data_IF_977215549689
#
_entry.id   IF_977215549689
#
_cell.length_a   1.000
_cell.length_b   1.000
_cell.length_c   1.000
_cell.angle_alpha   90.00
_cell.angle_beta   90.00
_cell.angle_gamma   90.00
#
_symmetry.space_group_name_H-M   'P 1'
#
loop_
_entity.id
_entity.type
_entity.pdbx_description
1 polymer ?
#
# COMPACT_ATOMS: atom_id res chain seq x y z
N UNK A 1 -18.62 5.45 23.64
CA UNK A 1 -17.16 6.00 22.66
C UNK A 1 -18.12 7.44 22.66
N UNK A 2 -16.84 8.92 22.36
CA UNK A 2 -17.02 9.42 22.08
C UNK A 2 -17.96 10.01 20.82
N UNK A 3 -18.61 10.62 20.52
CA UNK A 3 -19.34 10.83 19.21
C UNK A 3 -18.26 11.67 17.94
N UNK A 4 -17.26 11.92 18.34
CA UNK A 4 -15.72 12.07 17.44
C UNK A 4 -15.28 10.70 17.24
N UNK A 5 -14.91 9.61 17.70
CA UNK A 5 -15.07 8.41 17.39
C UNK A 5 -15.58 7.01 17.19
N UNK A 6 -16.61 7.81 16.99
CA UNK A 6 -18.01 6.95 16.16
C UNK A 6 -18.03 7.32 14.72
N UNK A 7 -17.40 8.86 14.58
CA UNK A 7 -17.51 9.01 12.80
C UNK A 7 -16.34 8.46 12.22
N UNK A 8 -16.83 7.82 10.68
CA UNK A 8 -15.63 6.75 10.11
C UNK A 8 -15.01 7.58 9.39
N UNK A 9 -14.96 9.12 9.16
CA UNK A 9 -13.82 9.86 8.33
C UNK A 9 -12.86 10.06 9.62
N UNK A 10 -13.52 10.24 10.89
CA UNK A 10 -12.71 10.43 11.58
C UNK A 10 -11.76 9.32 11.77
N UNK A 11 -12.72 7.94 11.80
CA UNK A 11 -11.26 6.60 12.09
C UNK A 11 -10.44 6.28 10.90
N UNK A 12 -11.38 6.61 9.45
CA UNK A 12 -10.46 5.93 8.39
C UNK A 12 -9.80 7.35 7.78
N UNK A 13 -9.43 8.35 8.02
CA UNK A 13 -9.13 8.86 7.28
C UNK A 13 -8.05 10.21 8.33
N UNK A 14 -8.92 10.94 9.35
CA UNK A 14 -7.99 11.75 10.26
C UNK A 14 -7.03 10.95 11.44
N UNK A 15 -8.01 10.27 11.88
CA UNK A 15 -6.83 9.68 13.36
C UNK A 15 -5.54 8.82 12.09
N UNK A 16 -5.81 7.91 10.79
CA UNK A 16 -4.58 7.62 10.53
C UNK A 16 -3.57 8.49 9.92
N UNK A 17 -4.08 9.51 9.29
CA UNK A 17 -2.99 10.71 8.51
C UNK A 17 -2.66 11.63 10.30
N UNK A 18 -2.88 11.84 10.94
CA UNK A 18 -1.99 12.32 11.95
C UNK A 18 -1.14 11.33 13.09
N UNK A 19 -1.74 9.85 13.04
CA UNK A 19 -0.72 8.96 13.59
C UNK A 19 0.60 8.99 12.44
N UNK A 20 0.27 9.08 11.00
CA UNK A 20 1.24 8.79 10.32
C UNK A 20 2.52 9.98 10.40
N UNK A 21 1.92 11.16 10.56
CA UNK A 21 2.41 13.07 10.96
C UNK A 21 3.37 12.44 12.15
N UNK A 22 2.66 11.73 12.82
CA UNK A 22 3.19 11.88 14.67
C UNK A 22 4.03 10.60 14.31
N UNK A 23 4.31 9.41 13.47
CA UNK A 23 5.65 8.77 13.22
C UNK A 23 5.94 9.07 12.45
N UNK A 24 6.58 10.16 11.33
CA UNK A 24 7.55 11.08 10.96
C UNK A 24 7.60 12.31 11.69
N UNK A 25 7.24 12.58 12.74
CA UNK A 25 8.08 13.30 13.97
C UNK A 25 9.20 12.53 14.68
N UNK A 26 8.21 11.32 14.83
CA UNK A 26 9.09 10.20 15.73
C UNK A 26 10.74 10.10 15.23
N UNK A 27 10.54 9.28 13.81
CA UNK A 27 11.63 8.95 13.02
C UNK A 27 12.33 10.12 12.77
N UNK A 28 12.31 11.72 13.10
CA UNK A 28 12.92 12.94 12.86
C UNK A 28 13.57 13.19 13.95
N UNK A 29 13.22 12.90 15.07
CA UNK A 29 13.48 13.67 16.50
C UNK A 29 13.84 12.85 17.38
N UNK A 30 13.24 11.40 17.47
CA UNK A 30 13.48 10.11 18.69
C UNK A 30 13.85 9.26 18.60
N UNK A 31 13.51 8.62 17.30
CA UNK A 31 13.84 7.18 16.81
C UNK A 31 14.37 7.15 15.61
N UNK A 32 15.54 6.48 15.21
CA UNK A 32 16.07 6.28 13.49
C UNK A 32 15.51 6.01 13.42
N UNK A 33 15.15 5.73 11.43
CA UNK A 33 14.21 5.63 10.74
C UNK A 33 14.39 3.93 10.14
N UNK A 34 15.97 3.57 10.23
CA UNK A 34 16.28 2.35 10.60
C UNK A 34 15.72 1.08 12.22
N UNK A 35 14.98 2.12 13.13
CA UNK A 35 15.07 1.48 14.25
C UNK A 35 13.88 0.01 14.40
N UNK A 36 13.85 -0.61 15.12
CA UNK A 36 13.20 -1.92 14.91
C UNK A 36 11.49 -1.38 16.01
N UNK A 37 11.86 -0.41 16.93
CA UNK A 37 10.90 -0.19 17.51
C UNK A 37 9.77 0.98 16.89
N UNK A 38 10.82 2.12 15.69
CA UNK A 38 8.95 2.56 14.97
C UNK A 38 8.68 1.19 13.29
N UNK A 39 9.75 0.23 13.15
CA UNK A 39 8.88 -1.04 12.61
C UNK A 39 7.72 -1.45 13.72
N UNK A 40 8.16 -1.74 14.64
CA UNK A 40 6.90 -2.52 15.89
C UNK A 40 5.15 -1.59 16.15
N UNK A 41 5.70 0.04 15.76
CA UNK A 41 4.66 1.17 15.94
C UNK A 41 4.01 0.83 14.89
N UNK A 42 4.83 0.90 13.57
CA UNK A 42 3.88 1.10 11.97
C UNK A 42 2.78 -0.56 12.45
N UNK A 43 3.47 -1.68 12.54
CA UNK A 43 2.69 -2.74 13.04
C UNK A 43 1.96 -2.83 13.70
N UNK A 44 1.64 -2.32 15.14
CA UNK A 44 0.85 -2.02 15.80
C UNK A 44 -0.42 -0.90 14.91
N UNK A 45 -0.29 0.06 14.62
CA UNK A 45 -1.33 0.98 13.75
C UNK A 45 -2.00 -0.13 13.03
N UNK A 46 -1.41 -0.80 12.20
CA UNK A 46 -1.37 -1.50 10.98
C UNK A 46 -2.54 -3.16 11.77
N UNK A 47 -2.32 -3.59 12.58
CA UNK A 47 -3.11 -4.78 13.46
C UNK A 47 -4.41 -3.36 13.53
N UNK A 48 -4.14 -1.95 14.87
CA UNK A 48 -4.89 -1.62 14.69
C UNK A 48 -6.44 -1.15 13.90
N UNK A 49 -5.72 -1.25 12.70
CA UNK A 49 -6.85 -0.48 11.87
C UNK A 49 -7.92 -1.96 11.04
N UNK A 50 -7.09 -3.31 11.09
CA UNK A 50 -7.15 -4.61 11.29
C UNK A 50 -8.56 -4.97 11.88
N UNK A 51 -8.08 -4.39 13.15
CA UNK A 51 -9.16 -4.70 14.49
C UNK A 51 -10.43 -3.86 14.01
N UNK A 52 -10.21 -2.96 13.74
CA UNK A 52 -11.05 -1.81 13.85
C UNK A 52 -12.06 -2.09 12.48
N UNK A 53 -11.28 -2.40 11.47
CA UNK A 53 -12.12 -2.63 10.19
C UNK A 53 -12.99 -4.24 10.27
N UNK A 54 -12.13 -5.37 10.64
CA UNK A 54 -12.50 -6.53 10.59
C UNK A 54 -13.06 -7.28 11.82
N UNK A 55 -13.05 -6.20 12.99
CA UNK A 55 -12.92 -7.09 14.34
C UNK A 55 -12.46 -8.03 14.84
N UNK A 56 -12.31 -8.94 15.89
CA UNK A 56 -11.24 -9.57 16.07
C UNK A 56 -11.02 -11.15 15.19
N UNK A 57 -9.68 -11.68 15.41
CA UNK A 57 -9.54 -12.54 14.47
C UNK A 57 -10.29 -14.34 15.23
N UNK A 58 -10.85 -14.48 13.98
CA UNK A 58 -11.76 -15.94 14.89
C UNK A 58 -10.89 -17.03 14.02
N UNK A 59 -11.25 -18.14 14.70
CA UNK A 59 -10.55 -19.71 14.20
C UNK A 59 -11.42 -20.92 14.42
N UNK A 60 -11.72 -21.33 13.28
CA UNK A 60 -10.68 -21.26 11.90
C UNK A 60 -11.16 -20.21 11.43
N UNK A 61 -10.14 -19.73 10.16
CA UNK A 61 -10.96 -18.28 9.39
C UNK A 61 -11.54 -18.84 8.29
N UNK A 62 -12.65 -18.51 8.18
CA UNK A 62 -13.58 -19.16 6.85
C UNK A 62 -13.29 -18.44 5.78
N UNK A 63 -13.72 -16.82 6.09
CA UNK A 63 -14.09 -15.90 4.94
C UNK A 63 -12.49 -15.26 4.82
N UNK A 64 -12.49 -13.97 3.37
CA UNK A 64 -11.33 -14.18 2.88
C UNK A 64 -10.78 -12.84 3.95
N UNK A 65 -11.87 -11.84 4.11
CA UNK A 65 -11.45 -11.22 4.93
C UNK A 65 -10.99 -11.36 6.22
N UNK A 66 -10.99 -12.69 6.95
CA UNK A 66 -10.79 -13.06 8.12
C UNK A 66 -9.37 -13.89 7.67
N UNK A 67 -9.06 -14.06 6.71
CA UNK A 67 -7.22 -14.34 6.03
C UNK A 67 -6.53 -13.26 6.43
N UNK A 68 -6.78 -11.77 6.21
CA UNK A 68 -6.39 -10.45 6.39
C UNK A 68 -5.82 -10.44 7.43
N UNK A 69 -6.09 -10.46 8.59
CA UNK A 69 -5.48 -10.10 9.76
C UNK A 69 -4.33 -11.35 9.88
N UNK A 70 -4.40 -12.38 9.71
CA UNK A 70 -3.24 -13.28 9.99
C UNK A 70 -2.38 -12.64 8.55
N UNK A 71 -2.58 -12.55 7.37
CA UNK A 71 -1.56 -12.14 6.59
C UNK A 71 -0.99 -10.87 7.17
N UNK A 72 -1.02 -10.20 7.94
CA UNK A 72 -0.89 -9.00 8.43
C UNK A 72 0.44 -9.28 9.68
N UNK A 73 -0.30 -10.37 10.08
CA UNK A 73 0.66 -10.65 11.25
C UNK A 73 1.86 -11.57 10.58
N UNK A 74 1.63 -12.35 9.22
CA UNK A 74 2.36 -13.03 8.38
C UNK A 74 3.73 -12.11 7.87
N UNK A 75 2.95 -10.71 7.43
CA UNK A 75 3.73 -9.43 7.24
C UNK A 75 4.84 -8.45 8.40
N UNK A 76 4.49 -8.53 9.37
CA UNK A 76 5.04 -8.04 10.43
C UNK A 76 5.83 -9.19 10.69
N UNK A 77 5.88 -10.44 11.50
CA UNK A 77 6.69 -11.44 11.55
C UNK A 77 8.10 -11.41 10.43
N UNK A 78 7.57 -11.13 8.99
CA UNK A 78 8.79 -11.46 7.62
C UNK A 78 9.00 -9.56 8.19
N UNK A 79 8.79 -8.30 8.01
CA UNK A 79 9.29 -7.31 8.48
C UNK A 79 10.22 -7.40 9.47
N UNK A 80 9.74 -7.72 10.70
CA UNK A 80 10.81 -7.67 11.70
C UNK A 80 12.26 -8.34 11.46
N UNK A 81 12.06 -8.83 10.48
CA UNK A 81 13.44 -9.98 10.38
C UNK A 81 14.72 -9.25 10.05
N UNK A 82 15.80 -9.34 10.09
CA UNK A 82 17.04 -8.48 9.99
C UNK A 82 17.29 -7.74 8.31
N UNK A 83 18.12 -6.41 7.90
CA UNK A 83 18.10 -5.80 7.34
C UNK A 83 18.70 -6.88 6.30
N UNK A 84 19.86 -7.49 6.75
CA UNK A 84 20.60 -9.06 6.07
C UNK A 84 20.03 -9.46 5.22
N UNK A 85 18.90 -10.27 5.72
CA UNK A 85 17.74 -11.09 5.26
C UNK A 85 17.47 -10.37 4.16
N UNK A 86 16.76 -9.32 4.41
CA UNK A 86 15.81 -8.20 3.79
C UNK A 86 16.53 -7.50 3.04
N UNK A 87 18.22 -7.55 2.76
CA UNK A 87 18.52 -6.71 1.89
C UNK A 87 19.62 -7.10 0.66
N UNK A 88 19.92 -8.79 0.35
CA UNK A 88 20.82 -9.78 -0.19
C UNK A 88 20.02 -10.80 -1.22
N UNK A 89 19.07 -11.08 -0.16
CA UNK A 89 18.31 -12.16 -0.79
C UNK A 89 16.90 -12.38 -1.05
N UNK A 90 16.47 -10.92 -0.49
CA UNK A 90 15.36 -10.47 -0.64
C UNK A 90 13.68 -10.17 -1.72
N UNK A 91 14.20 -10.55 -2.90
CA UNK A 91 13.02 -10.63 -3.67
C UNK A 91 12.45 -12.05 -3.78
N UNK A 92 12.90 -12.85 -3.73
CA UNK A 92 12.84 -14.25 -3.38
C UNK A 92 12.02 -14.26 -2.22
N UNK A 93 11.59 -14.54 -0.57
CA UNK A 93 11.31 -14.55 0.14
C UNK A 93 9.78 -13.34 0.22
N UNK A 94 10.66 -12.34 -0.36
CA UNK A 94 9.16 -11.51 -0.65
C UNK A 94 8.16 -12.03 -1.96
N UNK A 95 8.54 -12.75 -2.47
CA UNK A 95 7.76 -13.10 -3.96
C UNK A 95 7.19 -14.39 -3.17
N UNK A 96 7.81 -15.04 -2.34
CA UNK A 96 6.87 -16.45 -1.63
C UNK A 96 6.18 -16.11 -0.49
N UNK A 97 6.09 -15.00 0.08
CA UNK A 97 5.09 -14.63 1.05
C UNK A 97 3.97 -14.27 0.44
N UNK A 98 4.13 -13.18 -0.98
CA UNK A 98 3.10 -13.13 -1.80
C UNK A 98 2.42 -13.66 -2.47
N UNK A 99 3.03 -14.76 -3.37
CA UNK A 99 2.69 -15.96 -3.85
C UNK A 99 1.86 -17.32 -3.06
N UNK A 100 2.43 -17.16 -1.97
CA UNK A 100 1.32 -17.75 -0.52
C UNK A 100 0.47 -17.09 -0.14
N UNK A 101 0.03 -16.01 -0.02
CA UNK A 101 -0.60 -15.19 0.56
C UNK A 101 -2.19 -15.08 -0.81
N UNK A 102 -1.24 -15.61 -1.87
CA UNK A 102 -2.60 -15.15 -3.43
C UNK A 102 -3.06 -16.14 -3.44
N UNK A 103 -2.15 -17.24 -3.23
CA UNK A 103 -2.72 -18.82 -2.78
C UNK A 103 -3.47 -19.17 -2.41
N UNK A 104 -3.09 -18.65 -0.95
CA UNK A 104 -4.30 -18.69 0.58
C UNK A 104 -6.07 -17.82 0.85
N UNK A 105 -5.45 -16.74 -0.39
CA UNK A 105 -6.73 -15.75 -0.48
C UNK A 105 -7.26 -16.76 -1.30
N UNK A 106 -6.87 -16.86 -2.64
CA UNK A 106 -7.76 -17.15 -3.60
C UNK A 106 -7.51 -18.81 -4.39
N UNK A 107 -7.26 -19.79 -3.10
CA UNK A 107 -7.11 -21.54 -3.79
C UNK A 107 -9.08 -21.77 -4.01
N UNK A 108 -10.30 -21.32 -3.30
CA UNK A 108 -11.02 -21.93 -3.33
C UNK A 108 -11.76 -21.32 -5.09
N UNK A 109 -11.83 -20.18 -5.10
CA UNK A 109 -11.47 -19.73 -6.46
C UNK A 109 -10.96 -20.18 -7.68
N UNK A 110 -9.61 -20.72 -7.59
CA UNK A 110 -8.43 -21.42 -8.65
C UNK A 110 -9.00 -22.67 -8.93
N UNK A 111 -9.54 -23.67 -7.12
CA UNK A 111 -10.37 -24.87 -7.35
C UNK A 111 -11.54 -25.05 -8.36
N UNK A 112 -12.28 -23.67 -7.90
CA UNK A 112 -13.31 -23.67 -8.74
C UNK A 112 -13.26 -23.82 -10.43
N UNK A 113 -12.02 -23.59 -11.03
CA UNK A 113 -12.06 -23.76 -12.49
C UNK A 113 -12.56 -23.13 -13.77
N UNK A 114 -13.17 -21.72 -12.72
CA UNK A 114 -13.78 -21.18 -13.95
C UNK A 114 -12.91 -19.75 -13.78
N UNK A 115 -12.20 -19.74 -14.95
CA UNK A 115 -11.60 -18.61 -15.73
C UNK A 115 -12.44 -17.42 -16.01
N UNK A 116 -13.10 -16.48 -15.31
CA UNK A 116 -13.74 -15.28 -15.52
C UNK A 116 -12.39 -13.77 -15.51
N UNK A 117 -13.06 -12.86 -16.39
CA UNK A 117 -11.88 -11.62 -16.23
C UNK A 117 -11.87 -11.38 -14.82
N UNK A 118 -12.61 -11.22 -14.20
CA UNK A 118 -12.71 -11.11 -12.40
C UNK A 118 -11.04 -11.93 -12.22
N UNK A 119 -11.04 -13.19 -12.40
CA UNK A 119 -10.18 -13.99 -12.17
C UNK A 119 -8.67 -13.44 -12.66
N UNK A 120 -8.77 -13.34 -13.75
CA UNK A 120 -7.63 -13.25 -15.02
C UNK A 120 -7.30 -11.92 -14.30
N UNK A 121 -8.17 -10.89 -13.66
CA UNK A 121 -7.66 -9.21 -13.15
C UNK A 121 -6.62 -9.34 -12.07
N UNK A 122 -7.61 -11.05 -11.63
CA UNK A 122 -6.89 -10.78 -9.93
C UNK A 122 -5.18 -11.58 -9.89
N UNK A 123 -5.43 -12.66 -10.99
CA UNK A 123 -4.39 -12.83 -11.06
C UNK A 123 -2.87 -12.07 -12.03
N UNK A 124 -3.66 -10.86 -12.57
CA UNK A 124 -2.51 -10.33 -13.17
C UNK A 124 -1.80 -8.81 -12.07
N UNK A 125 -2.96 -8.56 -10.97
CA UNK A 125 -3.10 -7.52 -9.73
C UNK A 125 -1.44 -8.58 -9.09
N UNK A 126 -2.05 -10.37 -8.56
CA UNK A 126 -0.96 -11.03 -7.72
C UNK A 126 -0.10 -10.72 -8.59
N UNK A 127 0.48 -11.12 -9.92
CA UNK A 127 1.90 -10.96 -10.75
C UNK A 127 2.58 -9.71 -10.72
N UNK A 128 1.44 -8.49 -11.06
CA UNK A 128 2.35 -7.42 -10.71
C UNK A 128 2.81 -7.01 -9.31
N UNK A 129 1.73 -7.05 -8.78
CA UNK A 129 2.55 -6.64 -6.78
C UNK A 129 3.59 -7.89 -6.50
N UNK A 130 3.67 -8.76 -6.89
CA UNK A 130 4.87 -9.49 -7.02
C UNK A 130 6.16 -9.12 -7.61
N UNK A 131 6.00 -8.56 -8.84
CA UNK A 131 6.95 -8.41 -9.79
C UNK A 131 7.42 -7.12 -8.93
N UNK A 132 6.77 -5.86 -9.25
CA UNK A 132 6.75 -5.08 -7.98
C UNK A 132 7.81 -5.07 -6.90
N UNK A 133 7.22 -5.70 -5.96
CA UNK A 133 7.35 -5.63 -4.39
C UNK A 133 9.05 -6.27 -4.78
N UNK A 134 8.88 -7.55 -6.04
CA UNK A 134 10.23 -7.95 -6.22
C UNK A 134 11.85 -6.70 -6.50
N UNK A 135 11.26 -6.04 -7.42
CA UNK A 135 11.70 -4.81 -7.92
C UNK A 135 12.43 -4.01 -6.54
N UNK A 136 11.35 -3.62 -6.01
CA UNK A 136 11.68 -2.77 -4.70
C UNK A 136 12.73 -3.21 -3.68
N UNK A 137 12.91 -4.45 -3.49
CA UNK A 137 13.39 -5.40 -2.83
C UNK A 137 14.47 -5.20 -3.23
N UNK A 138 15.20 -5.59 -4.77
CA UNK A 138 15.96 -6.02 -5.30
C UNK A 138 17.02 -4.64 -5.61
N UNK A 139 16.41 -3.79 -5.83
CA UNK A 139 17.44 -2.21 -5.90
C UNK A 139 18.19 -1.33 -4.50
N UNK A 140 19.09 -1.81 -4.69
CA UNK A 140 20.25 -0.87 -3.31
C UNK A 140 19.63 0.57 -3.51
N UNK A 141 19.82 0.63 -2.59
CA UNK A 141 19.51 2.43 -2.43
C UNK A 141 21.01 3.19 -3.05
N UNK A 142 20.78 4.20 -4.20
CA UNK A 142 21.84 4.91 -4.67
C UNK A 142 22.51 5.48 -3.83
N UNK A 143 23.82 5.05 -4.19
CA UNK A 143 25.14 5.63 -3.54
C UNK A 143 25.88 6.82 -4.36
N UNK A 144 25.45 8.17 -4.01
CA UNK A 144 25.17 9.25 -2.57
C UNK A 144 23.39 8.79 -2.75
N UNK A 145 22.84 9.06 -1.88
CA UNK A 145 20.98 8.52 -2.02
C UNK A 145 20.50 10.25 -2.45
N UNK A 146 19.95 9.76 -3.55
CA UNK A 146 18.65 10.73 -4.21
C UNK A 146 18.17 11.71 -3.62
N UNK A 147 17.37 12.74 -3.46
CA UNK A 147 16.77 13.60 -2.67
C UNK A 147 15.32 12.97 -2.53
N UNK A 148 14.80 12.54 -3.47
CA UNK A 148 13.38 11.78 -3.98
C UNK A 148 13.56 10.35 -3.56
N UNK A 149 14.54 9.52 -3.61
CA UNK A 149 14.89 8.13 -2.38
C UNK A 149 14.06 8.14 -1.48
N UNK A 150 13.57 8.66 -0.41
CA UNK A 150 13.28 8.03 0.78
C UNK A 150 11.38 8.45 0.66
N UNK A 151 11.22 8.83 -0.40
CA UNK A 151 9.54 8.96 -0.99
C UNK A 151 9.27 8.05 -1.75
N UNK A 152 10.11 7.35 -2.48
CA UNK A 152 9.56 6.39 -3.87
C UNK A 152 8.79 5.03 -3.10
N UNK A 153 9.23 4.50 -2.20
CA UNK A 153 8.83 3.71 -1.89
C UNK A 153 7.43 3.90 -0.60
N UNK A 154 7.19 5.10 -0.22
CA UNK A 154 5.90 5.70 0.69
C UNK A 154 4.98 5.88 -0.82
N UNK A 155 5.27 6.83 -1.46
CA UNK A 155 4.76 6.94 -3.01
C UNK A 155 3.96 5.84 -3.70
N UNK A 156 4.58 4.60 -3.67
CA UNK A 156 4.22 3.74 -4.34
C UNK A 156 2.54 2.98 -3.30
N UNK A 157 2.83 3.12 -2.30
CA UNK A 157 2.11 2.33 -1.29
C UNK A 157 1.23 3.35 -1.46
N UNK A 158 1.15 4.30 -1.24
CA UNK A 158 0.30 5.27 -1.12
C UNK A 158 -0.98 5.32 -1.96
N UNK A 159 0.09 5.84 -3.30
CA UNK A 159 -0.47 5.17 -4.66
C UNK A 159 -1.29 4.15 -5.11
N UNK A 160 -1.06 2.92 -4.30
CA UNK A 160 -1.57 1.73 -4.81
C UNK A 160 -3.07 1.75 -3.58
N UNK A 161 -2.40 1.98 -2.63
CA UNK A 161 -3.58 1.79 -1.44
C UNK A 161 -5.12 2.79 -2.00
N UNK A 162 -4.60 4.05 -2.06
CA UNK A 162 -5.19 5.49 -2.51
C UNK A 162 -6.03 4.89 -3.89
N UNK A 163 -5.85 4.73 -4.94
CA UNK A 163 -6.48 3.45 -6.15
C UNK A 163 -7.10 2.37 -5.24
N UNK A 164 -6.64 1.31 -4.93
CA UNK A 164 -7.12 0.51 -4.41
C UNK A 164 -8.40 0.99 -3.13
N UNK A 165 -8.43 2.22 -2.74
CA UNK A 165 -9.37 1.99 -1.74
C UNK A 165 -10.85 2.51 -2.20
N UNK A 166 -10.44 3.39 -3.46
CA UNK A 166 -11.71 4.36 -4.25
C UNK A 166 -12.11 2.77 -5.39
N UNK A 167 -11.30 2.18 -5.52
CA UNK A 167 -11.81 0.88 -6.78
C UNK A 167 -12.68 -0.17 -5.67
N UNK A 168 -12.48 -0.62 -4.57
CA UNK A 168 -12.74 -1.17 -3.65
C UNK A 168 -13.84 -0.87 -3.18
N UNK A 169 -14.05 0.69 -2.88
CA UNK A 169 -15.56 1.70 -2.39
C UNK A 169 -16.50 1.08 -3.79
N UNK A 170 -16.14 1.25 -4.67
CA UNK A 170 -16.86 1.22 -5.70
C UNK A 170 -17.03 0.07 -6.82
N UNK A 171 -16.54 -1.03 -6.14
CA UNK A 171 -16.29 -2.42 -6.32
C UNK A 171 -17.47 -3.12 -5.08
N UNK A 172 -18.28 -2.21 -4.39
CA UNK A 172 -19.00 -3.41 -3.41
C UNK A 172 -17.93 -3.62 -2.17
N UNK A 173 -17.13 -3.13 -1.94
CA UNK A 173 -16.00 -3.87 -0.78
C UNK A 173 -15.67 -2.61 -0.33
N UNK A 174 -16.62 -1.90 1.07
CA UNK A 174 -16.38 -0.67 1.47
C UNK A 174 -15.80 -0.95 2.84
N UNK A 175 -15.48 -2.13 3.34
CA UNK A 175 -14.38 -2.33 4.43
C UNK A 175 -12.99 -2.09 3.87
N UNK A 176 -12.70 -3.27 3.04
CA UNK A 176 -11.62 -2.94 2.48
C UNK A 176 -11.17 -1.65 2.05
N UNK A 177 -12.14 -1.17 1.26
CA UNK A 177 -11.96 0.48 0.79
C UNK A 177 -11.23 1.16 1.58
N UNK A 178 -12.01 0.75 3.43
CA UNK A 178 -11.87 1.88 4.49
C UNK A 178 -10.92 1.43 5.17
N UNK A 179 -10.27 0.02 5.12
CA UNK A 179 -8.95 -0.04 5.41
C UNK A 179 -7.52 0.19 4.52
N UNK A 180 -7.46 -0.01 2.86
CA UNK A 180 -6.61 0.78 2.23
C UNK A 180 -7.05 1.89 2.11
N UNK A 181 -7.81 2.72 2.53
CA UNK A 181 -7.91 4.64 2.80
C UNK A 181 -7.20 4.23 3.71
N UNK A 182 -7.32 3.80 5.26
CA UNK A 182 -6.71 4.44 6.27
C UNK A 182 -4.97 3.73 5.76
N UNK A 183 -4.36 2.83 5.65
CA UNK A 183 -2.87 2.93 5.07
C UNK A 183 -2.89 4.06 4.22
N UNK A 184 -3.37 4.00 3.00
CA UNK A 184 -2.99 5.62 2.01
C UNK A 184 -2.94 6.43 2.91
N UNK A 185 -4.36 7.46 4.35
CA UNK A 185 -4.07 8.16 4.82
C UNK A 185 -2.58 8.52 5.98
N UNK A 186 -2.42 7.51 6.48
CA UNK A 186 -1.06 7.22 7.23
C UNK A 186 0.14 7.42 6.77
N UNK A 187 0.31 6.35 5.75
CA UNK A 187 1.41 6.87 4.29
C UNK A 187 1.61 8.13 3.85
N UNK A 188 0.18 8.78 3.78
CA UNK A 188 0.20 10.34 3.36
C UNK A 188 0.37 11.14 4.29
N UNK A 189 -0.28 11.04 5.41
CA UNK A 189 0.53 11.76 6.94
C UNK A 189 2.01 11.44 7.06
N UNK A 190 2.92 10.54 6.92
CA UNK A 190 4.30 10.63 6.89
C UNK A 190 4.51 11.04 5.47
N UNK A 191 4.08 10.92 4.26
CA UNK A 191 5.13 11.97 3.08
C UNK A 191 4.86 13.26 3.30
N UNK A 192 3.86 13.66 3.98
CA UNK A 192 3.51 15.23 4.27
C UNK A 192 4.53 15.74 5.23
N UNK A 193 4.90 14.98 6.59
CA UNK A 193 5.39 15.49 7.64
C UNK A 193 6.86 15.70 7.10
N UNK A 194 7.55 14.49 6.01
CA UNK A 194 8.61 14.31 5.85
C UNK A 194 9.09 15.54 4.24
N UNK A 195 8.26 15.81 3.63
CA UNK A 195 8.39 16.71 2.39
C UNK A 195 8.17 17.91 3.39
N UNK A 196 7.10 18.55 4.05
CA UNK A 196 7.74 19.69 4.79
C UNK A 196 8.79 19.77 5.57
N UNK A 197 9.44 18.93 6.01
CA UNK A 197 11.16 18.65 6.43
C UNK A 197 11.83 19.16 5.44
N UNK A 198 11.93 18.39 4.44
CA UNK A 198 12.66 18.48 3.38
C UNK A 198 12.59 20.40 2.65
N UNK A 199 11.49 20.78 2.42
CA UNK A 199 11.40 21.60 1.97
C UNK A 199 12.53 23.20 2.92
N UNK A 200 11.94 22.83 4.05
CA UNK A 200 12.72 23.32 5.26
C UNK A 200 14.43 23.55 5.15
N UNK A 201 14.70 22.48 4.26
CA UNK A 201 16.43 21.98 3.85
C UNK A 201 16.60 20.82 5.07
N UNK A 202 15.54 20.25 5.62
CA UNK A 202 16.20 18.92 6.63
C UNK A 202 16.84 18.18 5.59
N UNK A 203 16.77 16.66 5.92
CA UNK A 203 17.20 15.32 5.34
C UNK A 203 15.70 14.67 5.46
N UNK A 204 14.74 13.80 4.53
CA UNK A 204 13.76 13.19 4.87
C UNK A 204 14.83 11.84 5.34
N UNK A 205 13.43 11.56 6.08
CA UNK A 205 14.00 10.79 6.96
C UNK A 205 13.45 9.01 6.16
N UNK A 206 14.21 7.60 5.31
CA UNK A 206 13.79 7.11 4.35
C UNK A 206 12.62 5.86 5.32
N UNK A 207 12.34 4.88 5.16
CA UNK A 207 11.70 3.93 5.46
C UNK A 207 12.71 2.77 5.66
N UNK A 208 12.61 1.80 6.61
CA UNK A 208 13.79 0.79 7.21
C UNK A 208 13.18 -0.22 5.92
N UNK A 209 13.62 -0.97 5.56
CA UNK A 209 13.50 -2.28 4.59
C UNK A 209 12.07 -2.90 5.19
N UNK A 210 12.50 -3.32 6.31
CA UNK A 210 10.85 -3.71 7.06
C UNK A 210 9.57 -3.40 7.04
N UNK A 211 9.85 -1.63 7.30
CA UNK A 211 8.46 -1.03 7.02
C UNK A 211 7.95 -0.84 5.62
N UNK A 212 8.94 -0.53 4.75
CA UNK A 212 8.67 -1.19 3.14
C UNK A 212 8.01 -2.23 2.74
N UNK A 213 8.91 -3.51 3.48
CA UNK A 213 8.30 -4.97 2.46
C UNK A 213 6.40 -4.74 4.18
N UNK A 214 6.32 -4.39 4.69
CA UNK A 214 5.22 -4.79 5.69
C UNK A 214 4.05 -4.12 5.18
N UNK A 215 4.18 -2.81 4.94
CA UNK A 215 3.10 -1.56 4.38
C UNK A 215 2.61 -2.33 2.81
N UNK A 216 3.66 -1.75 1.97
CA UNK A 216 3.25 -3.03 0.59
C UNK A 216 2.72 -4.33 0.96
N UNK A 217 3.18 -5.28 1.50
CA UNK A 217 2.52 -6.13 1.62
C UNK A 217 1.26 -6.61 2.04
N UNK A 218 0.96 -6.20 3.15
CA UNK A 218 -0.43 -5.20 3.96
C UNK A 218 -1.14 -4.81 2.81
N UNK A 219 -0.80 -3.65 2.11
CA UNK A 219 -1.47 -3.29 1.04
C UNK A 219 -2.21 -3.81 -0.38
N UNK A 220 -1.15 -4.39 -0.65
CA UNK A 220 -1.42 -5.41 -1.81
C UNK A 220 -2.25 -7.11 -1.46
N UNK A 221 -2.18 -7.24 -0.10
CA UNK A 221 -3.11 -8.29 0.21
C UNK A 221 -4.32 -8.15 -0.13
N UNK A 222 -4.96 -6.82 0.60
CA UNK A 222 -6.53 -6.40 0.91
C UNK A 222 -6.84 -6.04 -0.78
N UNK A 223 -5.61 -5.37 -1.90
CA UNK A 223 -6.12 -5.16 -2.98
C UNK A 223 -6.18 -6.50 -3.73
N UNK A 224 -5.52 -7.64 -3.51
CA UNK A 224 -5.72 -9.10 -3.90
C UNK A 224 -6.91 -9.40 -3.82
N UNK A 225 -7.57 -9.78 -2.38
CA UNK A 225 -8.61 -9.66 -2.03
C UNK A 225 -9.86 -9.26 -2.41
N UNK A 226 -9.76 -7.80 -2.87
CA UNK A 226 -10.45 -7.20 -3.80
C UNK A 226 -10.49 -7.83 -5.26
N UNK A 227 -9.69 -7.47 -5.69
CA UNK A 227 -9.85 -8.22 -7.49
C UNK A 227 -9.79 -9.59 -7.19
N UNK A 228 -10.26 -10.61 -5.76
CA UNK A 228 -11.08 -11.62 -5.92
C UNK A 228 -11.88 -11.65 -5.82
N UNK A 229 -12.31 -10.89 -5.02
CA UNK A 229 -14.02 -10.97 -4.34
C UNK A 229 -14.72 -10.07 -4.51
N UNK A 230 -13.87 -8.61 -5.16
CA UNK A 230 -15.44 -7.65 -4.94
C UNK A 230 -16.19 -7.85 -6.45
N UNK A 231 -17.36 -8.12 -6.85
CA UNK A 231 -17.74 -8.40 -7.75
C UNK A 231 -18.18 -7.89 -8.54
N UNK A 232 -18.66 -6.69 -8.27
CA UNK A 232 -18.65 -5.00 -9.52
C UNK A 232 -17.32 -4.21 -9.16
N UNK A 233 -16.29 -4.65 -9.16
CA UNK A 233 -14.92 -4.14 -9.56
C UNK A 233 -14.59 -4.02 -10.90
N UNK A 234 -13.98 -2.94 -11.36
CA UNK A 234 -13.90 -2.63 -12.56
C UNK A 234 -12.28 -3.69 -13.17
N UNK A 235 -12.09 -4.47 -13.43
CA UNK A 235 -10.80 -5.49 -13.92
C UNK A 235 -9.59 -4.64 -14.27
N UNK A 236 -10.08 -3.58 -15.39
CA UNK A 236 -8.87 -2.73 -15.44
C UNK A 236 -7.88 -1.84 -14.42
N UNK A 237 -9.31 -0.84 -13.80
CA UNK A 237 -9.02 -0.31 -12.73
C UNK A 237 -8.13 -1.21 -11.63
N UNK A 238 -8.66 -2.64 -11.02
CA UNK A 238 -7.55 -3.10 -10.50
C UNK A 238 -6.18 -3.59 -10.88
N UNK A 239 -5.89 -3.68 -11.95
CA UNK A 239 -4.64 -4.22 -12.54
C UNK A 239 -3.78 -2.66 -12.85
N UNK A 240 -4.67 -1.53 -13.11
CA UNK A 240 -3.54 -0.38 -13.14
C UNK A 240 -3.33 0.06 -11.41
N UNK A 241 -3.75 0.00 -10.41
CA UNK A 241 -3.90 0.28 -9.17
C UNK A 241 -3.35 -0.68 -8.76
N UNK A 242 -2.00 -1.70 -9.36
CA UNK A 242 -1.24 -2.90 -8.92
C UNK A 242 -0.08 -1.87 -9.23
N UNK A 243 -0.22 -1.52 -10.56
CA UNK A 243 1.27 -0.58 -11.00
C UNK A 243 1.67 0.47 -10.35
N UNK A 244 1.85 0.78 -9.27
CA UNK A 244 2.57 2.04 -8.62
C UNK A 244 3.97 1.41 -7.97
N UNK A 245 4.16 0.12 -7.47
CA UNK A 245 5.26 -0.37 -7.15
C UNK A 245 6.34 -0.60 -8.01
N UNK A 246 5.56 -0.91 -9.51
CA UNK A 246 6.54 -0.77 -10.85
C UNK A 246 7.00 0.56 -11.26
N UNK A 247 5.99 1.46 -10.71
CA UNK A 247 6.76 2.96 -11.28
C UNK A 247 7.60 3.55 -11.06
N UNK A 248 7.92 2.99 -9.55
CA UNK A 248 9.02 3.58 -9.12
C UNK A 248 10.65 2.98 -9.41
N UNK A 249 10.17 1.28 -10.28
CA UNK A 249 11.40 1.07 -10.62
C UNK A 249 11.59 2.43 -11.97
N UNK A 250 10.71 2.14 -12.44
CA UNK A 250 10.91 3.42 -13.87
C UNK A 250 11.42 4.36 -13.50
N UNK A 251 10.93 4.92 -12.25
CA UNK A 251 11.71 6.44 -12.10
C UNK A 251 12.55 6.33 -11.08
N UNK A 252 13.25 5.46 -10.57
CA UNK A 252 14.83 5.24 -10.55
C UNK A 252 15.91 4.48 -12.32
N UNK A 253 14.80 4.72 -13.37
CA UNK A 253 16.03 4.45 -14.19
C UNK A 253 15.64 5.00 -15.29
N UNK A 254 14.51 4.48 -16.38
CA UNK A 254 14.64 5.07 -17.72
C UNK A 254 13.62 6.80 -17.52
N UNK A 255 12.64 7.10 -16.77
CA UNK A 255 12.24 8.20 -16.20
C UNK A 255 13.03 9.14 -15.21
N UNK A 256 14.35 8.85 -14.81
CA UNK A 256 15.09 9.73 -13.90
C UNK A 256 15.43 10.92 -14.56
N UNK A 257 15.52 10.82 -15.86
CA UNK A 257 15.86 12.30 -16.92
C UNK A 257 14.82 13.44 -16.78
N UNK A 258 13.93 12.93 -16.59
CA UNK A 258 12.44 14.01 -16.62
C UNK A 258 12.20 14.26 -14.97
N UNK A 259 12.97 14.16 -14.48
CA UNK A 259 12.62 14.72 -12.87
C UNK A 259 13.59 16.11 -12.54
N UNK A 260 13.16 17.09 -12.74
CA UNK A 260 13.72 18.23 -11.95
C UNK A 260 14.98 18.20 -11.10
N UNK A 261 16.28 18.75 -11.44
CA UNK A 261 17.36 19.28 -11.05
C UNK A 261 16.74 20.36 -9.95
N UNK A 262 16.09 21.62 -9.89
CA UNK A 262 15.36 21.92 -8.04
C UNK A 262 15.19 20.63 -7.41
N UNK A 263 15.82 21.52 -6.76
CA UNK A 263 15.63 20.36 -5.13
C UNK A 263 14.48 20.00 -4.73
N UNK A 264 13.49 21.24 -4.40
CA UNK A 264 12.19 20.96 -3.50
C UNK A 264 11.15 19.94 -4.52
N UNK A 265 11.24 20.25 -6.24
CA UNK A 265 10.08 19.83 -7.29
C UNK A 265 10.51 17.98 -7.41
N UNK A 266 11.55 17.78 -7.41
CA UNK A 266 12.14 16.58 -7.80
C UNK A 266 10.98 15.22 -6.75
N UNK A 267 11.13 14.97 -5.54
CA UNK A 267 10.16 14.10 -4.80
C UNK A 267 9.09 14.53 -5.21
N UNK A 268 8.17 15.61 -5.67
CA UNK A 268 6.98 16.37 -5.93
C UNK A 268 6.54 15.65 -7.47
N UNK A 269 7.24 15.76 -8.09
CA UNK A 269 7.66 14.96 -9.87
C UNK A 269 7.80 13.99 -9.68
N UNK A 270 8.55 13.09 -8.59
CA UNK A 270 8.65 11.31 -9.08
C UNK A 270 7.44 10.69 -8.14
N UNK A 271 6.99 11.66 -7.01
CA UNK A 271 5.19 11.14 -6.77
C UNK A 271 4.45 11.15 -7.38
N UNK A 272 4.26 12.11 -8.21
CA UNK A 272 3.35 12.37 -9.58
C UNK A 272 3.39 11.09 -10.51
N UNK A 273 4.83 10.69 -10.96
CA UNK A 273 4.75 9.71 -12.04
C UNK A 273 4.68 8.14 -11.38
N UNK A 274 4.80 7.70 -10.35
CA UNK A 274 4.17 7.16 -9.66
C UNK A 274 2.97 7.13 -9.39
N UNK A 275 2.45 8.00 -9.04
CA UNK A 275 0.55 8.12 -9.20
C UNK A 275 0.01 8.00 -10.16
N UNK A 276 0.70 8.13 -11.41
CA UNK A 276 0.01 8.50 -12.89
C UNK A 276 -0.72 6.64 -13.16
N UNK A 277 -0.24 5.72 -12.94
CA UNK A 277 -1.36 4.53 -12.79
C UNK A 277 -2.52 4.63 -11.68
N UNK A 278 -2.12 4.67 -10.56
CA UNK A 278 -3.42 4.96 -9.97
C UNK A 278 -4.00 6.25 -10.08
N UNK A 279 -3.77 7.26 -10.65
CA UNK A 279 -5.06 8.09 -11.27
C UNK A 279 -5.48 7.56 -12.32
N UNK A 280 -4.85 6.88 -13.71
CA UNK A 280 -5.60 6.11 -14.37
C UNK A 280 -6.75 5.16 -14.17
N UNK A 281 -6.33 4.59 -12.90
CA UNK A 281 -7.12 3.75 -11.89
C UNK A 281 -8.30 3.92 -11.55
N UNK A 282 -8.08 5.24 -11.14
CA UNK A 282 -9.61 5.90 -10.28
C UNK A 282 -10.31 6.83 -11.55
N UNK A 283 -9.66 7.28 -12.58
CA UNK A 283 -10.38 7.63 -13.75
C UNK A 283 -11.12 6.64 -14.70
N UNK A 284 -10.80 5.35 -14.51
CA UNK A 284 -11.34 4.25 -15.30
C UNK A 284 -12.84 3.72 -14.70
N UNK A 285 -12.18 3.66 -12.68
CA UNK A 285 -13.43 3.22 -12.21
C UNK A 285 -14.26 4.09 -12.06
N UNK A 286 -14.24 5.60 -12.54
CA UNK A 286 -15.35 6.90 -12.10
C UNK A 286 -16.20 6.39 -13.72
N UNK A 287 -15.22 6.37 -14.56
CA UNK A 287 -16.16 6.62 -15.50
C UNK A 287 -17.00 5.70 -16.26
N UNK A 288 -16.41 4.16 -15.91
CA UNK A 288 -17.00 3.24 -15.81
C UNK A 288 -17.67 2.54 -14.74
N UNK A 289 -18.13 3.23 -13.34
CA UNK A 289 -19.09 3.10 -13.00
C UNK A 289 -20.37 2.41 -12.74
N UNK A 290 -21.14 1.76 -12.49
CA UNK A 290 -22.12 0.88 -12.89
C UNK A 290 -23.05 1.83 -12.58
N UNK A 291 -24.21 2.63 -13.07
CA UNK A 291 -24.99 3.51 -13.32
C UNK A 291 -25.83 3.53 -11.51
N UNK A 292 -25.76 2.83 -10.60
CA UNK A 292 -25.70 2.98 -9.55
C UNK A 292 -24.78 3.13 -8.47
N UNK A 293 -24.01 3.12 -8.51
CA UNK A 293 -22.28 3.77 -8.06
C UNK A 293 -22.40 5.32 -8.25
N UNK A 294 -23.09 5.56 -9.30
CA UNK A 294 -23.17 7.25 -9.17
C UNK A 294 -23.72 7.97 -8.12
N UNK A 295 -23.01 7.82 -6.95
CA UNK A 295 -23.48 8.80 -5.72
C UNK A 295 -25.02 9.35 -5.62
N UNK A 296 -25.90 8.64 -5.60
CA UNK A 296 -27.02 9.26 -4.94
C UNK A 296 -27.83 10.40 -6.03
N UNK A 297 -27.55 10.97 -6.98
CA UNK A 297 -27.70 11.87 -7.55
C UNK A 297 -28.52 10.92 -8.96
N UNK A 298 -30.35 10.87 -8.41
CA UNK A 298 -31.04 10.49 -9.31
C UNK A 298 -32.57 11.75 -8.87
#
# INVERSE_FOLDING_TARGET
MSALLGNPMVTTAALPLLLGVALALAARFTLPAASPVLTLLWAALLLFFYWDTLGPPVMPPVAASQKLIYLAFAGIVIGLLPERVLGRATSLPAVVAFAAAFLWLGWRRLAGGALDLQLIAALAVGLLTMIGAAMLAARQASQPPSIEEPFLAPAAVLALSLAGAIVSVLGASIVTGQLLGSIAALVGGWCLAQYLAALRGGAAAAWSKGVEFLLLYAAATVLVQVALLAPKANPAALILSSLPPLAVALVRGPLQNLLPGARPLRPLVAGILIAVPAILAIVTVIVWAPHGAALGFS
#
